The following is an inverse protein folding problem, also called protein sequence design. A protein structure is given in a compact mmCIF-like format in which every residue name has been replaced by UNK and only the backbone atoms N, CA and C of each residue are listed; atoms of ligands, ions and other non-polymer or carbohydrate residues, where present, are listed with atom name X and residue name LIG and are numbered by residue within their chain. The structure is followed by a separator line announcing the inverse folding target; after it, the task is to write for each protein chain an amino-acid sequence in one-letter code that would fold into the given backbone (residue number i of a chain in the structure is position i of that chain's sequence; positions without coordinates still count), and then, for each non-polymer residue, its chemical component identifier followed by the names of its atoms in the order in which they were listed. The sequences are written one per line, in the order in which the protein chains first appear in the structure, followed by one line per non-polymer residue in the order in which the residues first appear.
data_IF_571519531543
#
_entry.id   IF_571519531543
#
_cell.length_a   1.000
_cell.length_b   1.000
_cell.length_c   1.000
_cell.angle_alpha   90.00
_cell.angle_beta   90.00
_cell.angle_gamma   90.00
#
_symmetry.space_group_name_H-M   'P 1'
#
loop_
_entity.id
_entity.type
_entity.pdbx_description
1 polymer ?
#
# COMPACT_ATOMS: atom_id res chain seq x y z
N UNK A 1 -72.27 9.69 -41.14
CA UNK A 1 -71.69 10.96 -41.65
C UNK A 1 -70.92 11.92 -40.74
N UNK A 2 -69.58 11.82 -41.75
CA UNK A 2 -68.71 12.77 -41.24
C UNK A 2 -68.50 13.98 -40.13
N UNK A 3 -67.45 14.52 -39.31
CA UNK A 3 -66.07 14.45 -39.79
C UNK A 3 -65.30 13.82 -38.62
N UNK A 4 -63.82 13.34 -38.61
CA UNK A 4 -62.81 14.05 -37.33
C UNK A 4 -62.34 15.37 -38.45
N UNK A 5 -61.46 16.54 -37.71
CA UNK A 5 -60.70 16.13 -37.29
C UNK A 5 -60.09 17.53 -36.36
N UNK A 6 -59.14 17.22 -34.80
CA UNK A 6 -58.16 18.34 -34.73
C UNK A 6 -57.74 18.38 -33.02
N UNK A 7 -56.29 18.20 -33.18
CA UNK A 7 -55.18 17.43 -32.42
C UNK A 7 -54.95 18.85 -31.16
N UNK A 8 -54.43 18.44 -30.30
CA UNK A 8 -53.53 19.17 -29.47
C UNK A 8 -52.81 18.26 -28.38
N UNK A 9 -51.72 17.63 -28.42
CA UNK A 9 -50.19 17.92 -28.07
C UNK A 9 -50.09 18.02 -26.39
N UNK A 10 -49.75 16.96 -25.51
CA UNK A 10 -49.12 17.13 -24.20
C UNK A 10 -48.60 15.48 -23.70
N UNK A 11 -47.18 15.78 -23.30
CA UNK A 11 -46.05 15.63 -23.03
C UNK A 11 -45.37 14.08 -23.30
N UNK A 12 -44.59 13.83 -24.44
CA UNK A 12 -44.04 12.99 -24.29
C UNK A 12 -42.50 12.60 -23.01
N UNK A 13 -43.21 11.32 -22.50
CA UNK A 13 -42.21 11.31 -21.27
C UNK A 13 -40.77 10.58 -22.23
N UNK A 14 -39.84 11.27 -21.74
CA UNK A 14 -38.69 11.21 -22.48
C UNK A 14 -37.99 10.23 -20.97
N UNK A 15 -38.21 9.52 -21.54
CA UNK A 15 -37.47 8.24 -20.60
C UNK A 15 -35.68 8.53 -20.88
N UNK A 16 -35.47 9.12 -20.65
CA UNK A 16 -33.61 8.81 -20.13
C UNK A 16 -33.38 7.62 -20.14
N UNK A 17 -32.38 6.90 -21.02
CA UNK A 17 -31.55 5.79 -20.58
C UNK A 17 -30.88 6.00 -19.35
N UNK A 18 -32.16 5.35 -17.92
CA UNK A 18 -31.11 5.16 -17.17
C UNK A 18 -29.66 4.73 -17.93
N UNK A 19 -28.59 5.08 -17.77
CA UNK A 19 -26.93 4.76 -18.02
C UNK A 19 -27.04 3.73 -16.67
N UNK A 20 -26.81 2.45 -16.68
CA UNK A 20 -26.04 1.45 -16.24
C UNK A 20 -24.98 2.14 -15.39
N UNK A 21 -24.75 2.82 -14.34
CA UNK A 21 -24.08 2.65 -13.19
C UNK A 21 -22.99 1.85 -13.40
N UNK A 22 -21.94 1.57 -13.96
CA UNK A 22 -21.19 0.14 -14.13
C UNK A 22 -20.49 -0.38 -12.86
N UNK A 23 -20.55 -0.87 -11.80
CA UNK A 23 -19.76 -1.31 -10.59
C UNK A 23 -18.20 -0.72 -10.83
N UNK A 24 -17.86 -0.35 -9.89
CA UNK A 24 -16.03 -0.37 -9.23
C UNK A 24 -15.49 0.29 -10.26
N UNK A 25 -15.18 1.53 -9.25
CA UNK A 25 -13.98 2.28 -9.57
C UNK A 25 -12.56 0.69 -9.57
N UNK A 26 -11.38 1.50 -9.79
CA UNK A 26 -10.26 0.40 -9.61
C UNK A 26 -10.22 -0.12 -8.45
N UNK A 27 -10.49 -1.89 -8.35
CA UNK A 27 -11.02 -2.75 -6.93
C UNK A 27 -9.55 -2.53 -6.09
N UNK A 28 -9.76 -1.76 -5.40
CA UNK A 28 -8.40 -1.66 -4.66
C UNK A 28 -8.39 -3.01 -3.48
N UNK A 29 -7.30 -3.81 -4.05
CA UNK A 29 -6.81 -4.56 -3.10
C UNK A 29 -5.82 -4.31 -2.31
N UNK A 30 -6.11 -4.66 -0.56
CA UNK A 30 -5.69 -4.94 0.30
C UNK A 30 -4.22 -5.88 0.74
N UNK A 31 -3.66 -6.02 1.37
CA UNK A 31 -2.49 -6.76 1.93
C UNK A 31 -2.08 -6.70 3.22
N UNK A 32 -2.81 -6.85 4.66
CA UNK A 32 -2.03 -6.94 5.37
C UNK A 32 -1.45 -8.18 6.43
N UNK A 33 -0.63 -7.67 7.04
CA UNK A 33 -0.40 -8.63 8.02
C UNK A 33 -0.10 -7.85 9.41
N UNK A 34 -0.48 -8.36 10.10
CA UNK A 34 0.19 -8.55 11.58
C UNK A 34 1.08 -8.94 12.54
N UNK A 35 2.07 -8.68 13.44
CA UNK A 35 3.30 -9.45 13.07
C UNK A 35 3.60 -8.70 14.84
N UNK A 36 4.16 -9.28 15.46
CA UNK A 36 5.09 -8.66 16.31
C UNK A 36 6.57 -8.03 16.11
N UNK A 37 6.77 -7.39 16.33
CA UNK A 37 8.40 -6.79 16.01
C UNK A 37 8.70 -6.59 17.42
N UNK A 38 10.07 -6.63 17.25
CA UNK A 38 11.41 -5.86 18.40
C UNK A 38 11.56 -4.77 18.13
N UNK A 39 11.64 -3.93 18.97
CA UNK A 39 11.96 -2.36 19.20
C UNK A 39 13.15 -2.82 19.83
N UNK A 40 14.52 -2.44 19.39
CA UNK A 40 16.04 -2.50 20.01
C UNK A 40 16.13 -1.25 20.78
N UNK A 41 15.92 -1.56 21.88
CA UNK A 41 16.34 0.27 23.06
C UNK A 41 18.24 -0.22 23.11
N UNK A 42 19.15 -1.28 23.34
CA UNK A 42 20.15 -1.61 23.69
C UNK A 42 20.28 -2.88 22.79
N UNK A 43 21.55 -3.06 22.71
CA UNK A 43 22.16 -4.51 22.47
C UNK A 43 21.99 -6.05 23.23
N UNK A 44 21.35 -5.52 23.94
CA UNK A 44 20.95 -6.83 25.07
C UNK A 44 19.65 -6.56 25.68
N UNK A 45 18.61 -4.97 24.94
CA UNK A 45 17.21 -5.15 25.12
C UNK A 45 16.40 -4.68 23.95
N UNK A 46 15.12 -5.67 24.40
CA UNK A 46 14.39 -4.97 23.18
C UNK A 46 13.23 -5.22 23.78
N UNK A 47 12.19 -4.73 23.43
CA UNK A 47 10.66 -4.86 23.42
C UNK A 47 9.66 -5.23 22.60
N UNK A 48 9.04 -6.09 22.93
CA UNK A 48 8.11 -6.67 21.86
C UNK A 48 6.94 -5.62 21.07
N UNK A 49 6.64 -4.89 20.21
CA UNK A 49 5.73 -4.04 19.61
C UNK A 49 4.77 -4.27 18.73
N UNK A 50 3.56 -4.50 18.59
CA UNK A 50 2.56 -5.45 17.87
C UNK A 50 2.77 -4.17 16.76
N UNK A 51 2.58 -4.61 15.38
CA UNK A 51 3.12 -3.75 14.04
C UNK A 51 1.78 -4.51 13.06
N UNK A 52 1.39 -3.74 12.28
CA UNK A 52 0.84 -4.07 11.05
C UNK A 52 1.50 -3.37 9.81
N UNK A 53 2.02 -4.34 8.95
CA UNK A 53 2.21 -3.93 7.34
C UNK A 53 1.26 -4.29 6.51
N UNK A 54 0.91 -2.99 5.68
CA UNK A 54 -0.11 -3.11 5.03
C UNK A 54 0.18 -2.59 3.61
N UNK A 55 0.08 -2.81 2.37
CA UNK A 55 0.02 -2.23 1.31
C UNK A 55 -1.35 -2.51 0.51
N UNK A 56 -1.70 -1.47 -0.21
CA UNK A 56 -2.77 -1.14 -1.27
C UNK A 56 -1.94 -0.87 -2.21
N UNK A 57 -3.03 -1.74 -3.34
CA UNK A 57 -2.20 -1.95 -5.24
C UNK A 57 -3.03 -0.50 -5.79
N UNK A 58 -4.06 0.20 -5.07
CA UNK A 58 -3.51 1.77 -5.45
C UNK A 58 -2.67 2.85 -4.97
N UNK A 59 -1.49 2.50 -4.00
CA UNK A 59 -0.70 2.71 -3.82
C UNK A 59 0.74 1.70 -4.14
N UNK A 60 1.11 1.33 -5.11
CA UNK A 60 2.08 0.26 -5.43
C UNK A 60 3.02 0.56 -5.04
N UNK A 61 4.01 1.49 -4.87
CA UNK A 61 5.29 1.88 -4.89
C UNK A 61 5.69 1.64 -2.70
N UNK A 62 4.39 2.11 -2.30
CA UNK A 62 3.97 1.98 -0.52
C UNK A 62 4.35 0.44 0.14
N UNK A 63 4.72 0.49 1.21
CA UNK A 63 4.56 -0.17 2.46
C UNK A 63 3.89 0.58 3.30
N UNK A 64 3.33 0.55 4.27
CA UNK A 64 2.56 1.03 5.59
C UNK A 64 3.09 0.01 6.46
N UNK A 65 3.55 0.92 7.79
CA UNK A 65 3.76 0.12 8.58
C UNK A 65 2.84 1.11 9.90
N UNK A 66 2.04 0.31 10.73
CA UNK A 66 1.62 1.04 11.88
C UNK A 66 2.21 0.04 12.94
N UNK A 67 2.95 0.78 13.86
CA UNK A 67 3.09 0.57 15.47
C UNK A 67 2.17 0.80 16.71
N UNK A 68 1.72 -0.41 17.35
CA UNK A 68 0.70 -0.18 18.22
C UNK A 68 2.26 0.00 19.78
N UNK A 69 2.42 1.18 20.00
CA UNK A 69 2.56 1.36 21.16
C UNK A 69 1.89 1.60 22.26
N UNK A 70 2.00 1.36 23.59
CA UNK A 70 0.91 1.22 24.65
C UNK A 70 0.23 2.74 24.36
N UNK A 71 0.36 3.87 24.02
CA UNK A 71 -0.24 5.30 23.93
C UNK A 71 -1.46 5.67 23.41
N UNK A 72 -2.13 4.47 23.02
CA UNK A 72 -3.41 4.27 22.34
C UNK A 72 -3.00 4.71 21.06
N UNK A 73 -2.44 5.72 20.22
CA UNK A 73 -2.15 6.51 19.16
C UNK A 73 -1.29 5.81 18.52
N UNK A 74 -1.29 5.11 17.12
CA UNK A 74 -0.45 4.25 16.42
C UNK A 74 0.31 4.96 15.61
N UNK A 75 1.48 4.84 15.69
CA UNK A 75 2.83 5.63 15.19
C UNK A 75 2.77 4.69 13.59
N UNK A 76 2.97 5.86 12.24
CA UNK A 76 2.45 5.61 11.15
C UNK A 76 4.11 5.52 10.38
N UNK A 77 4.51 4.36 9.54
CA UNK A 77 5.20 4.96 8.33
C UNK A 77 5.03 4.58 7.65
N UNK A 78 5.87 4.96 6.35
CA UNK A 78 5.67 4.70 4.80
C UNK A 78 6.89 4.89 4.39
N UNK A 79 7.53 3.78 3.43
CA UNK A 79 8.27 3.78 2.62
C UNK A 79 8.07 3.07 1.31
N UNK A 80 9.04 3.00 0.42
CA UNK A 80 9.43 2.31 -0.94
C UNK A 80 8.85 0.92 -0.55
N UNK A 81 8.03 0.23 -1.26
CA UNK A 81 8.38 -1.27 -1.05
C UNK A 81 9.66 -2.32 -1.28
N UNK A 82 9.85 -1.30 -2.57
CA UNK A 82 11.40 -1.84 -3.40
C UNK A 82 12.69 -1.86 -2.27
N UNK A 83 12.53 -1.00 -1.46
CA UNK A 83 13.68 -1.00 -0.19
C UNK A 83 13.43 -2.11 0.54
N UNK A 84 11.99 -2.43 0.87
CA UNK A 84 11.65 -3.39 1.94
C UNK A 84 11.99 -5.20 1.29
N UNK A 85 11.90 -5.09 -0.02
CA UNK A 85 12.05 -6.46 -1.36
C UNK A 85 13.62 -6.50 -1.36
N UNK A 86 14.03 -5.26 -1.39
CA UNK A 86 16.23 -4.93 -1.48
C UNK A 86 16.72 -5.87 -0.12
N UNK A 87 16.09 -4.94 1.13
CA UNK A 87 16.14 -5.23 2.67
C UNK A 87 16.17 -6.60 3.01
N UNK A 88 15.72 -7.31 2.54
CA UNK A 88 15.23 -8.76 3.18
C UNK A 88 16.64 -9.86 2.50
N UNK A 89 17.41 -9.04 1.58
CA UNK A 89 18.40 -9.47 0.60
C UNK A 89 19.81 -9.11 1.31
N UNK A 90 19.66 -7.91 1.13
CA UNK A 90 21.25 -7.20 0.88
C UNK A 90 20.50 -5.49 2.25
N UNK A 91 21.59 -5.27 3.03
CA UNK A 91 21.89 -3.51 2.89
C UNK A 91 21.49 -2.69 2.49
N UNK A 92 20.28 -1.96 2.09
CA UNK A 92 19.53 -1.31 1.52
C UNK A 92 19.16 0.12 2.19
N UNK A 93 18.46 1.10 1.42
CA UNK A 93 18.19 1.97 2.17
C UNK A 93 19.20 3.67 2.48
N UNK A 94 18.78 4.86 2.60
CA UNK A 94 19.81 6.17 2.71
C UNK A 94 18.38 7.27 3.53
N UNK A 95 19.08 7.94 4.24
CA UNK A 95 17.92 8.66 4.80
C UNK A 95 17.36 8.32 6.18
N UNK A 96 16.32 8.09 5.90
CA UNK A 96 15.09 8.23 6.86
C UNK A 96 15.04 6.65 7.58
N UNK A 97 15.07 5.87 6.38
CA UNK A 97 14.85 4.80 6.85
C UNK A 97 15.92 3.78 5.88
N UNK A 98 16.65 2.48 6.60
CA UNK A 98 17.67 1.80 6.19
C UNK A 98 16.75 0.30 6.26
N UNK A 99 17.53 -0.51 5.80
CA UNK A 99 16.52 -2.04 6.30
C UNK A 99 17.87 -2.92 5.42
N UNK A 100 18.16 -4.38 6.14
CA UNK A 100 19.53 -5.04 6.16
C UNK A 100 18.61 -6.15 6.54
N UNK A 101 19.49 -7.60 5.94
CA UNK A 101 19.08 -8.84 6.94
C UNK A 101 19.93 -8.80 7.84
N UNK A 102 19.49 -9.67 8.80
CA UNK A 102 20.54 -10.20 9.88
C UNK A 102 20.11 -11.63 10.88
N UNK A 103 20.83 -12.07 11.54
CA UNK A 103 20.49 -12.91 12.18
C UNK A 103 20.51 -12.70 13.88
N UNK A 104 19.18 -13.42 14.56
CA UNK A 104 19.35 -13.05 15.98
C UNK A 104 18.86 -14.18 16.61
N UNK A 105 19.60 -14.70 17.51
CA UNK A 105 19.48 -16.22 18.16
C UNK A 105 19.62 -17.92 17.38
N UNK A 106 19.94 -17.34 16.37
CA UNK A 106 20.05 -18.37 15.08
C UNK A 106 19.30 -18.39 14.03
N UNK A 107 18.25 -17.34 14.19
CA UNK A 107 16.84 -16.94 13.11
C UNK A 107 16.73 -15.99 12.15
N UNK A 108 16.72 -16.34 11.00
CA UNK A 108 16.71 -15.00 10.05
C UNK A 108 15.74 -13.56 10.67
N UNK A 109 16.45 -12.50 10.40
CA UNK A 109 15.62 -11.37 10.90
C UNK A 109 16.05 -10.26 9.82
N UNK A 110 15.11 -9.41 9.42
CA UNK A 110 15.33 -8.10 9.40
C UNK A 110 15.72 -6.70 10.14
N UNK A 111 16.52 -5.99 10.35
CA UNK A 111 16.65 -5.08 10.67
C UNK A 111 16.03 -3.90 9.59
N UNK A 112 14.95 -3.18 10.32
CA UNK A 112 14.21 -1.74 9.89
C UNK A 112 14.77 -0.58 11.02
N UNK A 113 15.78 0.32 9.99
CA UNK A 113 16.26 1.40 11.13
C UNK A 113 15.37 2.63 10.60
N UNK A 114 14.45 3.45 11.59
CA UNK A 114 13.89 4.41 10.96
C UNK A 114 14.27 6.08 12.39
N UNK A 115 14.29 6.70 11.20
CA UNK A 115 15.53 7.97 11.69
C UNK A 115 14.03 9.52 11.42
N UNK A 116 13.69 9.80 12.08
CA UNK A 116 12.62 11.24 11.91
C UNK A 116 13.71 12.73 13.49
N UNK A 117 13.22 13.64 12.84
CA UNK A 117 13.21 14.25 13.99
C UNK A 117 12.58 14.46 15.46
N UNK A 118 12.07 13.35 15.80
CA UNK A 118 11.66 13.41 17.42
C UNK A 118 11.70 11.67 17.80
N UNK A 119 13.12 11.36 16.98
CA UNK A 119 13.51 10.05 17.33
C UNK A 119 13.84 8.97 16.40
N UNK A 120 14.94 8.55 16.62
CA UNK A 120 15.79 6.94 15.87
C UNK A 120 14.45 5.80 16.54
N UNK A 121 14.52 4.62 15.63
CA UNK A 121 13.78 3.18 16.27
C UNK A 121 14.61 2.31 15.91
N UNK A 122 14.93 1.41 15.95
CA UNK A 122 15.56 -0.11 14.95
C UNK A 122 14.53 -0.99 15.42
N UNK A 123 14.23 -1.39 14.50
CA UNK A 123 13.16 -2.82 14.56
C UNK A 123 13.41 -3.82 13.86
N UNK A 124 13.43 -5.08 14.57
CA UNK A 124 13.81 -6.37 14.52
C UNK A 124 12.28 -7.29 14.15
N UNK A 125 12.44 -7.84 12.81
CA UNK A 125 11.34 -8.51 11.90
C UNK A 125 11.75 -9.78 11.51
N UNK A 126 10.79 -10.73 11.56
CA UNK A 126 11.18 -12.14 11.39
C UNK A 126 10.98 -12.20 9.80
N UNK A 127 12.24 -12.85 9.24
CA UNK A 127 12.26 -12.70 7.50
C UNK A 127 11.54 -13.73 6.70
N UNK A 128 11.53 -14.92 7.65
CA UNK A 128 9.81 -15.35 7.05
C UNK A 128 8.68 -14.97 6.64
N UNK A 129 8.07 -14.37 7.82
CA UNK A 129 7.06 -13.40 7.79
C UNK A 129 6.56 -12.30 7.05
N UNK A 130 8.05 -11.39 7.11
CA UNK A 130 7.93 -10.31 5.87
C UNK A 130 8.16 -10.72 4.45
N UNK A 131 9.06 -12.10 3.95
CA UNK A 131 8.84 -12.54 3.06
C UNK A 131 7.46 -12.72 2.39
N UNK A 132 7.22 -14.35 3.17
CA UNK A 132 5.73 -14.20 2.79
C UNK A 132 4.67 -13.06 2.29
N UNK A 133 5.11 -12.23 3.21
CA UNK A 133 3.76 -11.00 3.01
C UNK A 133 4.43 -10.19 1.52
N UNK A 134 5.53 -9.72 1.59
CA UNK A 134 5.83 -9.41 0.19
C UNK A 134 5.39 -10.31 -1.17
N UNK A 135 6.09 -11.54 -0.91
CA UNK A 135 5.26 -11.90 -2.05
C UNK A 135 3.98 -12.08 -2.78
N UNK A 136 2.55 -11.89 -1.52
CA UNK A 136 1.39 -11.32 -1.79
C UNK A 136 1.54 -10.17 -2.35
N UNK A 137 2.24 -9.04 -2.06
CA UNK A 137 1.81 -7.70 -2.64
C UNK A 137 2.46 -7.59 -3.79
N UNK A 138 3.86 -8.40 -4.38
CA UNK A 138 4.65 -8.79 -5.57
C UNK A 138 3.93 -9.39 -6.26
N UNK A 139 2.84 -10.63 -6.28
CA UNK A 139 1.93 -11.08 -6.52
C UNK A 139 0.45 -10.19 -7.27
N UNK A 140 -0.21 -9.09 -6.17
CA UNK A 140 -0.96 -8.39 -6.37
C UNK A 140 -0.65 -6.92 -7.55
N UNK A 141 0.58 -6.71 -7.27
CA UNK A 141 1.09 -5.47 -8.49
C UNK A 141 2.71 -6.51 -8.62
N UNK A 142 2.77 -7.08 -10.07
CA UNK A 142 4.00 -7.35 -10.25
C UNK A 142 5.39 -5.98 -10.43
N UNK A 143 6.43 -6.18 -9.81
CA UNK A 143 7.45 -5.30 -10.48
C UNK A 143 7.47 -4.87 -11.66
N UNK A 144 7.32 -3.79 -11.81
CA UNK A 144 7.65 -2.62 -13.12
C UNK A 144 5.92 -2.28 -13.35
N UNK A 145 5.03 -3.15 -12.92
CA UNK A 145 3.50 -2.54 -13.60
C UNK A 145 2.62 -2.04 -12.62
N UNK A 146 3.11 -1.02 -12.03
CA UNK A 146 3.40 0.06 -11.01
C UNK A 146 2.50 0.93 -11.66
N UNK A 147 3.48 1.82 -12.66
CA UNK A 147 3.02 2.74 -13.60
C UNK A 147 1.30 2.46 -14.41
N UNK A 148 1.69 1.25 -14.38
CA UNK A 148 -0.11 0.76 -15.17
C UNK A 148 -1.05 0.95 -14.31
N UNK A 149 -0.90 0.75 -13.07
CA UNK A 149 -2.09 0.54 -12.02
C UNK A 149 -2.06 2.23 -11.24
N UNK A 150 -1.05 3.32 -11.54
CA UNK A 150 -0.93 4.68 -11.03
C UNK A 150 -1.99 5.90 -12.14
N UNK A 151 -1.54 4.95 -13.44
CA UNK A 151 -2.27 5.72 -14.97
C UNK A 151 -1.05 6.64 -15.17
N UNK A 152 0.12 6.80 -14.36
CA UNK A 152 1.34 7.20 -15.15
C UNK A 152 1.44 7.19 -16.66
N UNK A 153 1.54 5.80 -16.93
CA UNK A 153 1.96 5.88 -18.76
C UNK A 153 0.93 7.02 -19.77
N UNK A 154 -0.25 6.82 -19.08
CA UNK A 154 -1.58 7.50 -19.82
C UNK A 154 -1.00 8.86 -20.00
N UNK A 155 -0.59 9.64 -18.26
CA UNK A 155 -0.69 10.96 -17.76
C UNK A 155 0.57 11.50 -18.77
N UNK A 156 1.66 10.66 -19.36
CA UNK A 156 2.93 11.09 -19.61
C UNK A 156 2.12 11.12 -21.01
N UNK A 157 1.74 10.33 -21.35
CA UNK A 157 1.52 10.46 -22.86
C UNK A 157 0.83 11.82 -22.99
N UNK A 158 -0.07 12.11 -22.09
CA UNK A 158 -1.17 13.59 -22.25
C UNK A 158 -0.31 14.58 -22.25
N UNK A 159 1.20 14.47 -21.63
CA UNK A 159 2.03 15.81 -21.30
C UNK A 159 3.06 15.76 -22.67
N UNK A 160 3.50 14.71 -23.46
CA UNK A 160 4.55 14.76 -24.46
C UNK A 160 3.22 14.72 -26.06
N UNK A 161 1.96 14.90 -25.64
CA UNK A 161 1.68 15.14 -26.72
C UNK A 161 1.07 16.62 -27.10
N UNK A 162 2.00 17.48 -26.21
CA UNK A 162 1.85 18.96 -26.16
C UNK A 162 3.07 19.68 -26.63
#
# INVERSE_FOLDING_TARGET
MHPDPTGSTGPTHSESPTHPTGPHGPTVTVVERELELRLIVSPEYGVPVPARLGYRSDDPCAVHIAFHIDSGHPVHWTFARDLLVEGVFRPSGHGDVRVWPSKAEGRSVVLIALSSPDGDALLEAPTPQVSAWLERTLRTVPPGTEGGQLGIDDGLAELLAR
#
